data_IF_938002161983
#
_entry.id   IF_938002161983
#
_cell.length_a   1.000
_cell.length_b   1.000
_cell.length_c   1.000
_cell.angle_alpha   90.00
_cell.angle_beta   90.00
_cell.angle_gamma   90.00
#
_symmetry.space_group_name_H-M   'P 1'
#
loop_
_entity.id
_entity.type
_entity.pdbx_description
1 polymer ?
#
# COMPACT_ATOMS: atom_id res chain seq x y z
N UNK A 1 4.13 -0.43 8.73
CA UNK A 1 5.19 0.10 7.87
C UNK A 1 6.09 -1.58 7.34
N UNK A 2 6.94 -1.63 6.67
CA UNK A 2 7.97 -2.72 5.62
C UNK A 2 8.77 -2.31 4.85
N UNK A 3 10.24 -2.37 5.54
CA UNK A 3 11.58 -1.79 5.39
C UNK A 3 11.67 -3.14 4.25
N UNK A 4 11.65 -3.05 2.84
CA UNK A 4 12.08 -4.24 2.23
C UNK A 4 13.88 -3.82 1.78
N UNK A 5 14.45 -2.85 2.25
CA UNK A 5 15.87 -2.79 1.97
C UNK A 5 16.31 -1.22 2.66
N UNK A 6 17.53 -0.57 2.03
CA UNK A 6 17.76 0.46 2.23
C UNK A 6 17.27 1.79 1.72
N UNK A 7 16.57 1.63 0.54
CA UNK A 7 16.00 2.48 -0.89
C UNK A 7 14.60 1.93 -0.96
N UNK A 8 14.45 1.22 -0.06
CA UNK A 8 12.32 1.03 -0.03
C UNK A 8 11.87 0.85 1.16
N UNK A 9 10.68 1.16 1.33
CA UNK A 9 9.74 1.13 2.80
C UNK A 9 8.34 1.28 1.82
N UNK A 10 7.48 0.14 2.13
CA UNK A 10 5.77 0.40 2.15
C UNK A 10 5.53 1.02 3.64
N UNK A 11 4.42 1.52 2.97
CA UNK A 11 3.74 2.07 4.34
C UNK A 11 2.18 1.70 3.89
N UNK A 12 1.59 0.55 4.95
CA UNK A 12 0.76 -0.56 4.72
C UNK A 12 -0.20 -0.19 5.56
N UNK A 13 -1.28 0.06 4.88
CA UNK A 13 -2.52 0.34 5.69
C UNK A 13 -3.41 -1.12 5.31
N UNK A 14 -4.53 -1.23 5.91
CA UNK A 14 -4.80 -2.79 5.80
C UNK A 14 -6.94 -2.03 6.38
N UNK A 15 -7.72 -2.00 5.58
CA UNK A 15 -8.56 -1.69 5.87
C UNK A 15 -9.95 -3.29 5.88
N UNK A 16 -10.73 -3.14 6.47
CA UNK A 16 -11.94 -4.30 6.76
C UNK A 16 -12.96 -4.19 6.10
N UNK A 17 -13.69 -3.44 6.35
CA UNK A 17 -15.20 -2.44 6.01
C UNK A 17 -14.55 -1.25 5.57
N UNK A 18 -14.59 -1.19 3.80
CA UNK A 18 -14.50 0.17 2.85
C UNK A 18 -15.76 1.00 3.38
N UNK A 19 -15.47 2.22 4.45
CA UNK A 19 -16.72 3.33 4.26
C UNK A 19 -16.29 4.20 3.33
N UNK A 20 -16.90 5.28 3.03
CA UNK A 20 -16.46 6.50 2.24
C UNK A 20 -15.30 7.37 2.19
N UNK A 21 -15.37 7.70 4.15
CA UNK A 21 -14.24 8.08 4.60
C UNK A 21 -12.61 7.62 4.46
N UNK A 22 -12.83 6.38 3.56
CA UNK A 22 -11.35 5.10 3.68
C UNK A 22 -10.80 5.80 2.63
N UNK A 23 -11.33 7.02 1.09
CA UNK A 23 -10.85 7.11 -0.17
C UNK A 23 -10.15 8.02 0.58
N UNK A 24 -10.57 9.36 1.29
CA UNK A 24 -9.65 10.24 1.64
C UNK A 24 -8.87 10.14 2.43
N UNK A 25 -8.59 8.96 3.37
CA UNK A 25 -7.67 8.31 4.02
C UNK A 25 -6.41 7.50 3.28
N UNK A 26 -6.61 7.10 2.08
CA UNK A 26 -6.08 6.61 1.46
C UNK A 26 -5.22 7.93 0.40
N UNK A 27 -6.01 8.77 -0.14
CA UNK A 27 -5.18 9.99 -0.77
C UNK A 27 -4.43 10.69 0.16
N UNK A 28 -4.73 10.58 1.30
CA UNK A 28 -3.92 11.56 2.48
C UNK A 28 -2.43 10.79 3.09
N UNK A 29 -2.54 9.32 2.93
CA UNK A 29 -1.36 8.67 2.89
C UNK A 29 -0.37 8.80 1.65
N UNK A 30 -0.87 8.34 0.28
CA UNK A 30 -0.41 9.07 -0.68
C UNK A 30 0.15 10.29 -0.85
N UNK A 31 -0.45 11.14 0.04
CA UNK A 31 0.23 12.69 -0.22
C UNK A 31 1.45 12.67 0.79
N UNK A 32 1.51 11.73 1.91
CA UNK A 32 2.14 11.93 2.66
C UNK A 32 3.35 10.99 2.70
N UNK A 33 3.40 10.39 1.43
CA UNK A 33 4.84 9.28 0.88
C UNK A 33 5.31 10.40 0.05
N UNK A 34 4.14 10.82 -0.77
CA UNK A 34 4.72 11.85 -1.77
C UNK A 34 5.78 13.31 -1.09
N UNK A 35 5.11 13.70 -0.37
CA UNK A 35 5.99 15.18 0.41
C UNK A 35 6.84 14.24 0.91
N UNK A 36 7.00 13.44 1.80
CA UNK A 36 8.40 12.39 2.46
C UNK A 36 9.37 12.30 0.87
N UNK A 37 8.89 11.76 -0.03
CA UNK A 37 9.66 11.53 -1.05
C UNK A 37 10.10 12.86 -1.71
N UNK A 38 9.79 13.87 -1.58
CA UNK A 38 10.22 15.27 -1.95
C UNK A 38 10.97 15.98 -0.80
N UNK A 39 11.47 15.33 0.26
CA UNK A 39 11.73 16.35 1.16
C UNK A 39 13.03 14.91 1.24
N UNK A 40 13.35 14.16 0.84
CA UNK A 40 14.52 13.05 1.03
C UNK A 40 14.82 11.98 -0.63
N UNK A 41 15.39 11.91 -0.08
CA UNK A 41 16.03 10.65 -1.80
C UNK A 41 16.75 9.43 -1.16
N UNK A 42 16.86 9.41 0.06
CA UNK A 42 17.85 8.58 0.39
C UNK A 42 16.79 6.81 0.86
N UNK A 43 15.71 6.85 0.78
CA UNK A 43 14.66 6.19 0.74
C UNK A 43 13.11 6.46 0.18
N UNK A 44 12.90 5.42 -0.76
CA UNK A 44 11.59 5.74 -1.30
C UNK A 44 10.39 5.01 -0.38
N UNK A 45 9.33 5.87 0.16
CA UNK A 45 8.03 5.43 0.50
C UNK A 45 6.74 5.03 -0.61
N UNK A 46 6.12 4.06 -0.29
CA UNK A 46 5.40 3.72 -1.19
C UNK A 46 3.94 3.66 -0.37
N UNK A 47 3.12 4.41 -0.26
CA UNK A 47 1.80 3.40 0.04
C UNK A 47 1.13 2.42 -0.62
N UNK A 48 0.59 1.19 0.62
CA UNK A 48 0.37 -0.34 0.27
C UNK A 48 -1.03 -0.37 0.88
N UNK A 49 -2.06 -0.61 0.33
CA UNK A 49 -3.40 -0.57 0.95
C UNK A 49 -4.11 -1.70 1.18
N UNK A 50 -4.38 -2.47 1.57
CA UNK A 50 -4.67 -3.97 1.95
C UNK A 50 -6.32 -3.86 2.40
N UNK A 51 -7.28 -4.56 1.17
CA UNK A 51 -8.82 -4.21 1.55
C UNK A 51 -8.92 -5.80 1.72
N UNK A 52 -9.80 -6.06 2.30
CA UNK A 52 -9.93 -7.09 3.13
C UNK A 52 -10.66 -7.96 2.88
N UNK A 53 -11.62 -7.72 1.64
CA UNK A 53 -12.23 -8.05 0.47
C UNK A 53 -11.82 -9.00 -0.36
N UNK A 54 -10.72 -7.89 -1.03
CA UNK A 54 -9.29 -8.67 -1.56
C UNK A 54 -8.59 -9.63 -1.40
N UNK A 55 -8.32 -9.90 0.06
CA UNK A 55 -7.77 -10.48 0.65
C UNK A 55 -8.34 -11.72 0.57
N UNK A 56 -9.74 -11.60 1.02
CA UNK A 56 -10.27 -12.96 1.25
C UNK A 56 -10.67 -13.71 -0.20
N UNK A 57 -10.96 -12.66 -1.26
CA UNK A 57 -11.13 -13.00 -2.76
C UNK A 57 -9.83 -14.54 -3.14
N UNK A 58 -8.53 -14.10 -2.44
CA UNK A 58 -7.50 -14.51 -3.11
C UNK A 58 -7.86 -15.93 -3.20
N UNK A 59 -7.74 -16.78 -4.35
CA UNK A 59 -7.48 -18.65 -3.77
C UNK A 59 -6.31 -18.94 -3.53
N UNK A 60 -5.67 -18.04 -3.46
CA UNK A 60 -4.01 -18.68 -3.32
C UNK A 60 -3.45 -17.18 -2.50
N UNK A 61 -3.17 -17.22 -0.89
CA UNK A 61 -2.64 -16.38 -0.09
C UNK A 61 -0.80 -16.05 -0.36
N UNK A 62 -0.49 -15.12 -0.82
CA UNK A 62 0.76 -14.86 -0.71
C UNK A 62 1.50 -15.08 0.46
N UNK A 63 2.69 -15.70 0.66
CA UNK A 63 3.71 -16.44 1.39
C UNK A 63 4.98 -15.38 1.51
N UNK A 64 5.10 -14.37 0.75
CA UNK A 64 6.22 -13.83 1.20
C UNK A 64 5.82 -12.63 0.85
N UNK A 65 6.74 -11.39 1.44
CA UNK A 65 5.69 -9.99 1.15
C UNK A 65 6.20 -9.44 -0.39
N UNK A 66 6.71 -9.87 -1.24
CA UNK A 66 7.22 -10.03 -2.65
C UNK A 66 6.00 -9.90 -3.60
N UNK A 67 5.32 -11.15 -3.11
CA UNK A 67 4.50 -11.86 -3.78
C UNK A 67 3.14 -11.06 -3.27
N UNK A 68 3.13 -10.38 -2.42
CA UNK A 68 2.25 -9.84 -1.16
C UNK A 68 1.76 -8.33 -1.92
N UNK A 69 3.12 -7.61 -1.88
CA UNK A 69 2.57 -6.10 -2.68
C UNK A 69 2.17 -6.20 -4.74
N UNK A 70 2.69 -7.76 -5.19
CA UNK A 70 2.58 -7.73 -6.59
C UNK A 70 0.64 -7.44 -6.52
N UNK A 71 0.41 -8.38 -5.26
CA UNK A 71 -1.10 -8.30 -5.81
C UNK A 71 -1.87 -7.28 -5.45
N UNK A 72 -1.15 -6.42 -4.36
CA UNK A 72 -1.99 -5.16 -3.68
C UNK A 72 -1.69 -3.80 -4.44
N UNK A 73 -0.34 -3.78 -5.44
CA UNK A 73 0.01 -2.58 -6.03
C UNK A 73 -1.03 -2.84 -7.12
N UNK A 74 -0.93 -3.74 -7.84
CA UNK A 74 -1.71 -3.80 -9.25
C UNK A 74 -3.11 -3.59 -9.17
N UNK A 75 -3.83 -4.00 -7.67
CA UNK A 75 -4.87 -3.39 -7.36
C UNK A 75 -5.35 -1.98 -7.11
N UNK A 76 -3.96 -1.31 -6.65
CA UNK A 76 -3.99 0.85 -6.53
C UNK A 76 -3.94 0.75 -7.83
N UNK A 77 -3.23 0.13 -8.42
CA UNK A 77 -3.49 0.89 -10.61
C UNK A 77 -5.32 0.82 -10.96
N UNK A 78 -5.73 0.39 -10.62
CA UNK A 78 -7.00 -0.11 -11.19
C UNK A 78 -7.74 0.99 -10.00
N UNK A 79 -7.49 1.88 -9.36
CA UNK A 79 -8.54 2.78 -8.64
C UNK A 79 -7.99 3.98 -8.99
N UNK A 80 -7.21 4.53 -10.07
CA UNK A 80 -6.19 5.39 -10.39
C UNK A 80 -7.08 5.83 -11.87
#
# INVERSE_FOLDING_TARGET
MVKVNESLVYVVETKGREDLDDIEKIKRLKVWCDDVNINQSKTKFLPLYVKQDLWNSLDTKPRDFKSFTKVFEDEHLRIR
#
